data_IF_571537226956
#
_entry.id   IF_571537226956
#
_cell.length_a   1.000
_cell.length_b   1.000
_cell.length_c   1.000
_cell.angle_alpha   90.00
_cell.angle_beta   90.00
_cell.angle_gamma   90.00
#
_symmetry.space_group_name_H-M   'P 1'
#
loop_
_entity.id
_entity.type
_entity.pdbx_description
1 polymer ?
#
# COMPACT_ATOMS: atom_id res chain seq x y z
N UNK A 1 -9.73 13.06 -7.38
CA UNK A 1 -9.29 13.97 -5.74
C UNK A 1 -8.98 15.27 -5.46
N UNK A 2 -9.31 15.44 -4.70
CA UNK A 2 -8.62 17.25 -4.67
C UNK A 2 -8.13 16.92 -2.84
N UNK A 3 -6.94 17.82 -2.58
CA UNK A 3 -6.12 18.25 -1.44
C UNK A 3 -6.31 19.62 -0.82
N UNK A 4 -7.72 19.56 0.11
CA UNK A 4 -7.91 20.67 0.45
C UNK A 4 -6.68 21.71 1.34
N UNK A 5 -5.06 20.79 1.38
CA UNK A 5 -4.26 21.89 1.78
C UNK A 5 -3.82 22.82 0.27
N UNK A 6 -4.47 22.70 -0.57
CA UNK A 6 -4.14 23.59 -1.69
C UNK A 6 -4.88 24.16 -2.52
N UNK A 7 -4.88 25.29 -2.09
CA UNK A 7 -5.58 26.42 -2.28
C UNK A 7 -6.32 26.51 -4.08
N UNK A 8 -4.99 26.16 -4.96
CA UNK A 8 -5.99 25.94 -6.40
C UNK A 8 -6.45 24.64 -6.46
N UNK A 9 -6.54 23.65 -5.87
CA UNK A 9 -7.20 22.71 -5.72
C UNK A 9 -8.52 22.74 -4.93
N UNK A 10 -8.98 23.36 -3.80
CA UNK A 10 -9.92 24.22 -3.19
C UNK A 10 -10.59 24.29 -4.11
N UNK A 11 -10.44 25.16 -4.90
CA UNK A 11 -11.01 26.39 -5.88
C UNK A 11 -11.73 25.62 -6.73
N UNK A 12 -10.81 24.57 -7.22
CA UNK A 12 -11.39 24.06 -8.55
C UNK A 12 -12.52 23.17 -7.45
N UNK A 13 -12.20 22.27 -6.20
CA UNK A 13 -13.10 21.61 -6.09
C UNK A 13 -14.84 22.20 -5.64
N UNK A 14 -14.37 23.21 -5.80
CA UNK A 14 -15.58 24.22 -4.99
C UNK A 14 -16.55 24.24 -6.81
N UNK A 15 -15.79 24.75 -7.29
CA UNK A 15 -16.38 25.16 -9.09
C UNK A 15 -16.96 23.60 -9.06
N UNK A 16 -16.33 22.97 -9.07
CA UNK A 16 -17.25 21.31 -9.39
C UNK A 16 -18.30 20.96 -8.52
N UNK A 17 -18.34 21.31 -7.51
CA UNK A 17 -19.35 21.24 -6.68
C UNK A 17 -20.68 21.95 -7.11
N UNK A 18 -20.38 23.30 -7.21
CA UNK A 18 -21.32 24.46 -7.71
C UNK A 18 -21.88 23.38 -8.91
N UNK A 19 -21.44 23.24 -10.23
CA UNK A 19 -21.82 22.39 -11.66
C UNK A 19 -22.63 20.90 -10.85
N UNK A 20 -22.15 20.40 -9.99
CA UNK A 20 -23.22 18.97 -9.76
C UNK A 20 -24.13 19.54 -9.09
N UNK A 21 -24.75 20.51 -8.23
CA UNK A 21 -25.23 20.91 -7.64
C UNK A 21 -26.10 21.64 -8.77
N UNK A 22 -26.07 22.57 -9.90
CA UNK A 22 -26.66 22.80 -11.67
C UNK A 22 -27.28 21.70 -11.62
N UNK A 23 -26.74 20.88 -12.24
CA UNK A 23 -27.21 19.34 -12.86
C UNK A 23 -28.04 18.72 -11.95
N UNK A 24 -28.38 18.71 -9.96
CA UNK A 24 -29.29 18.00 -9.30
C UNK A 24 -29.00 16.44 -9.47
N UNK A 25 -26.92 16.76 -9.58
CA UNK A 25 -26.71 15.29 -9.53
C UNK A 25 -26.22 14.63 -8.14
N UNK A 26 -26.64 12.82 -8.02
CA UNK A 26 -26.16 12.85 -6.69
C UNK A 26 -24.89 12.33 -6.39
N UNK A 27 -24.54 12.31 -5.09
CA UNK A 27 -23.31 13.44 -5.19
C UNK A 27 -22.88 12.23 -3.59
N UNK A 28 -21.73 11.11 -3.97
CA UNK A 28 -21.19 11.20 -2.32
C UNK A 28 -19.85 11.98 -2.09
N UNK A 29 -19.76 12.68 -1.10
CA UNK A 29 -18.12 12.93 -0.76
C UNK A 29 -17.77 12.38 0.90
N UNK A 30 -16.31 11.59 0.40
CA UNK A 30 -15.60 10.74 0.85
C UNK A 30 -14.65 11.56 1.62
N UNK A 31 -14.20 12.21 3.09
CA UNK A 31 -12.88 12.23 3.42
C UNK A 31 -11.83 11.24 3.50
N UNK A 32 -10.96 11.15 2.52
CA UNK A 32 -9.76 10.80 2.42
C UNK A 32 -8.60 11.00 3.83
N UNK A 33 -7.93 10.02 4.77
CA UNK A 33 -6.58 10.50 5.43
C UNK A 33 -5.99 9.72 4.38
N UNK A 34 -4.82 11.11 3.96
CA UNK A 34 -3.83 10.81 2.92
C UNK A 34 -3.07 9.56 3.89
N UNK A 35 -2.39 8.97 3.13
CA UNK A 35 -1.15 8.04 3.58
C UNK A 35 0.03 8.74 3.56
N UNK A 36 1.47 8.96 4.43
CA UNK A 36 2.30 9.55 4.03
C UNK A 36 3.11 9.39 3.03
N UNK A 37 3.58 9.91 2.29
CA UNK A 37 5.10 9.80 1.60
C UNK A 37 5.68 9.15 2.14
N UNK A 38 6.25 8.98 3.43
CA UNK A 38 7.03 8.14 3.95
C UNK A 38 6.80 6.88 4.22
N UNK A 39 5.37 6.90 4.77
CA UNK A 39 4.96 5.53 4.97
C UNK A 39 4.63 4.83 3.54
N UNK A 40 4.56 5.17 2.55
CA UNK A 40 4.93 4.73 1.29
C UNK A 40 6.23 4.01 0.54
N UNK A 41 7.30 5.16 0.78
CA UNK A 41 8.67 4.77 0.64
C UNK A 41 9.23 3.55 1.75
N UNK A 42 9.12 3.97 2.68
CA UNK A 42 9.08 2.71 4.09
C UNK A 42 9.00 1.08 3.62
N UNK A 43 7.27 1.05 2.95
CA UNK A 43 7.10 0.14 2.56
C UNK A 43 7.72 -0.45 1.71
N UNK A 44 7.78 0.45 0.53
CA UNK A 44 8.70 -0.46 -0.63
C UNK A 44 10.09 -0.40 -0.62
N UNK A 45 10.87 -0.19 0.62
CA UNK A 45 12.30 -0.25 0.49
C UNK A 45 12.32 -1.84 1.82
N UNK A 46 11.32 -1.91 3.16
CA UNK A 46 11.05 -3.54 3.23
C UNK A 46 10.49 -4.18 2.54
N UNK A 47 9.68 -4.26 1.38
CA UNK A 47 9.40 -5.58 0.36
C UNK A 47 10.29 -5.15 -0.80
N UNK A 48 11.47 -4.84 -0.93
CA UNK A 48 12.29 -4.50 -1.61
C UNK A 48 13.32 -5.72 -1.00
N UNK A 49 13.59 -5.14 0.30
CA UNK A 49 14.90 -5.76 1.09
C UNK A 49 14.58 -7.21 1.38
N UNK A 50 13.37 -7.41 1.37
CA UNK A 50 12.99 -8.68 2.18
C UNK A 50 13.17 -9.90 0.20
N UNK A 51 12.61 -8.84 -0.92
CA UNK A 51 12.51 -9.43 -2.11
C UNK A 51 14.30 -10.39 -2.32
N UNK A 52 15.18 -8.90 -1.83
CA UNK A 52 16.93 -9.75 -2.02
C UNK A 52 17.10 -10.51 -0.60
N UNK A 53 16.70 -10.58 0.21
CA UNK A 53 16.85 -11.70 1.12
C UNK A 53 16.83 -13.09 0.82
N UNK A 54 15.91 -13.31 -0.38
CA UNK A 54 14.72 -14.46 0.00
C UNK A 54 14.59 -14.90 -1.48
N UNK A 55 15.67 -13.91 -2.73
CA UNK A 55 15.82 -14.23 -4.25
C UNK A 55 14.45 -13.99 -4.89
N UNK A 56 13.54 -12.67 -4.24
CA UNK A 56 12.12 -12.72 -4.78
C UNK A 56 11.89 -11.70 -5.32
N UNK A 57 11.26 -10.83 -6.39
CA UNK A 57 11.05 -9.57 -6.77
C UNK A 57 10.53 -8.82 -6.37
N UNK A 58 10.58 -7.41 -6.30
CA UNK A 58 9.30 -7.02 -5.21
C UNK A 58 7.96 -6.51 -5.25
N UNK A 59 7.22 -7.35 -6.68
CA UNK A 59 6.13 -7.74 -6.85
C UNK A 59 5.47 -9.03 -6.78
N UNK A 60 6.69 -9.71 -6.28
CA UNK A 60 6.22 -11.17 -6.06
C UNK A 60 6.09 -11.04 -4.06
N UNK A 61 7.00 -10.23 -3.68
CA UNK A 61 7.14 -10.35 -2.32
C UNK A 61 5.61 -9.47 -2.27
N UNK A 62 5.42 -8.41 -2.72
CA UNK A 62 3.86 -7.49 -2.78
C UNK A 62 2.75 -8.20 -2.69
N UNK A 63 2.59 -9.05 -3.22
CA UNK A 63 1.49 -9.80 -3.95
C UNK A 63 1.08 -10.74 -3.58
N UNK A 64 2.17 -11.46 -2.90
CA UNK A 64 2.16 -12.93 -2.62
C UNK A 64 2.43 -12.83 -0.98
N UNK A 65 3.49 -12.41 -0.59
CA UNK A 65 4.03 -12.27 0.68
C UNK A 65 3.13 -11.35 1.88
N UNK A 66 2.94 -9.95 1.13
CA UNK A 66 2.91 -9.24 2.15
C UNK A 66 1.10 -8.90 2.05
N UNK A 67 0.30 -9.11 0.70
CA UNK A 67 -0.76 -9.45 0.74
C UNK A 67 -1.59 -10.77 0.83
N UNK A 68 -1.26 -11.42 0.14
CA UNK A 68 -1.96 -12.14 0.18
C UNK A 68 -1.80 -13.61 1.73
N UNK A 69 -0.26 -13.66 1.98
CA UNK A 69 -0.29 -14.11 3.39
C UNK A 69 -0.13 -13.93 4.35
N UNK A 70 0.46 -12.48 4.71
CA UNK A 70 0.45 -11.72 6.04
C UNK A 70 -1.11 -11.09 6.13
N UNK A 71 -1.46 -10.44 5.05
CA UNK A 71 -2.30 -9.17 5.50
C UNK A 71 -4.23 -9.39 4.66
N UNK A 72 -3.57 -10.81 4.27
CA UNK A 72 -4.75 -11.53 3.46
C UNK A 72 -6.25 -10.49 3.60
N UNK A 73 -6.94 -10.39 4.90
CA UNK A 73 -8.14 -9.97 5.08
C UNK A 73 -8.25 -8.44 5.10
N UNK A 74 -7.21 -7.94 4.74
CA UNK A 74 -6.83 -6.54 4.12
C UNK A 74 -7.29 -6.37 2.82
N UNK A 75 -6.43 -7.45 2.29
CA UNK A 75 -6.25 -7.11 0.69
C UNK A 75 -7.30 -8.04 0.44
N UNK A 76 -7.14 -8.90 0.57
CA UNK A 76 -7.95 -10.17 -0.84
C UNK A 76 -9.25 -10.38 0.02
N UNK A 77 -10.04 -10.16 -1.90
CA UNK A 77 -11.69 -9.82 -1.51
C UNK A 77 -11.99 -11.21 -2.54
N UNK A 78 -13.34 -11.44 -2.58
CA UNK A 78 -13.98 -12.51 -3.53
C UNK A 78 -14.72 -11.82 -4.20
N UNK A 79 -15.14 -12.08 -5.46
CA UNK A 79 -16.08 -12.00 -6.69
C UNK A 79 -16.24 -13.08 -7.30
N UNK A 80 -17.70 -13.50 -7.35
CA UNK A 80 -18.48 -14.15 -8.20
C UNK A 80 -18.51 -14.09 -9.67
N UNK A 81 -17.83 -15.28 -10.28
CA UNK A 81 -17.47 -15.20 -11.65
C UNK A 81 -18.98 -15.95 -12.10
N UNK A 82 -20.39 -15.31 -12.82
CA UNK A 82 -20.88 -15.89 -13.19
C UNK A 82 -20.69 -16.98 -14.41
N UNK A 83 -19.63 -16.97 -15.16
CA UNK A 83 -19.36 -17.45 -16.46
C UNK A 83 -18.42 -18.92 -15.91
N UNK A 84 -17.62 -18.65 -14.56
CA UNK A 84 -17.19 -19.92 -14.32
C UNK A 84 -18.36 -20.83 -12.99
N UNK A 85 -19.13 -19.66 -12.73
CA UNK A 85 -20.10 -20.04 -11.41
C UNK A 85 -19.25 -21.02 -10.46
N UNK A 86 -17.90 -19.84 -10.32
CA UNK A 86 -17.36 -19.81 -9.25
C UNK A 86 -16.82 -19.02 -8.43
N UNK A 87 -16.51 -18.59 -7.18
CA UNK A 87 -16.44 -17.49 -6.48
C UNK A 87 -14.84 -17.62 -7.24
N UNK A 88 -13.86 -15.96 -7.55
CA UNK A 88 -12.56 -16.16 -7.17
C UNK A 88 -12.12 -15.08 -6.59
N UNK A 89 -10.56 -14.85 -6.31
CA UNK A 89 -10.10 -14.38 -5.19
C UNK A 89 -9.05 -13.17 -6.14
N UNK A 90 -9.55 -11.99 -5.93
CA UNK A 90 -8.69 -10.97 -6.27
C UNK A 90 -8.00 -10.34 -4.74
N UNK A 91 -6.88 -9.78 -5.56
CA UNK A 91 -6.31 -8.65 -4.88
C UNK A 91 -6.05 -7.27 -4.80
N UNK A 92 -6.38 -6.56 -3.80
CA UNK A 92 -6.63 -4.55 -3.63
C UNK A 92 -5.28 -4.13 -3.91
N UNK A 93 -5.57 -3.43 -4.02
CA UNK A 93 -4.25 -1.69 -4.36
C UNK A 93 -4.51 -1.79 -2.91
N UNK A 94 -3.11 -1.12 -2.68
CA UNK A 94 -2.41 -0.55 -1.13
C UNK A 94 -3.24 0.89 -1.31
N UNK A 95 -3.94 1.34 -2.04
CA UNK A 95 -4.62 3.09 -2.60
C UNK A 95 -5.69 3.00 -1.50
N UNK A 96 -6.26 1.75 -1.62
CA UNK A 96 -7.50 1.22 -0.87
C UNK A 96 -7.38 0.60 0.83
N UNK A 97 -6.73 1.31 0.86
CA UNK A 97 -6.45 1.17 2.69
C UNK A 97 -6.10 2.40 3.01
N UNK A 98 -6.50 2.37 4.70
CA UNK A 98 -6.53 3.96 4.98
C UNK A 98 -5.02 3.56 5.43
N UNK A 99 -4.58 5.15 6.33
CA UNK A 99 -3.22 5.10 7.10
C UNK A 99 -2.99 4.28 8.12
N UNK A 100 -3.86 3.86 9.33
CA UNK A 100 -3.69 3.30 10.24
C UNK A 100 -3.99 1.50 9.52
N UNK A 101 -4.90 1.11 8.98
CA UNK A 101 -4.97 -0.22 8.08
C UNK A 101 -3.11 -0.42 7.87
N UNK A 102 -2.66 0.42 6.61
CA UNK A 102 -1.77 0.21 6.13
C UNK A 102 -0.26 0.44 7.28
N UNK A 103 -0.21 1.01 8.46
CA UNK A 103 0.77 0.44 9.33
C UNK A 103 0.25 -0.58 9.95
N UNK A 104 -1.07 -0.99 10.24
CA UNK A 104 -1.00 -2.27 10.52
C UNK A 104 -0.49 -3.59 9.48
N UNK A 105 -0.51 -2.94 8.57
CA UNK A 105 -0.36 -5.01 7.26
C UNK A 105 1.19 -4.59 7.12
N UNK A 106 2.01 -3.00 7.80
CA UNK A 106 3.37 -3.33 7.67
C UNK A 106 4.08 -4.39 8.98
N UNK A 107 2.92 -3.75 10.56
CA UNK A 107 4.06 -4.27 11.52
C UNK A 107 3.69 -6.09 11.44
N UNK A 108 2.51 -6.38 11.02
CA UNK A 108 2.25 -7.68 10.68
C UNK A 108 3.20 -8.36 9.98
N UNK A 109 3.49 -7.58 9.13
CA UNK A 109 4.51 -7.91 7.99
C UNK A 109 6.14 -8.00 8.58
N UNK A 110 6.92 -6.92 9.15
CA UNK A 110 7.59 -6.96 10.22
C UNK A 110 8.00 -8.11 10.87
N UNK A 111 7.04 -8.34 12.15
CA UNK A 111 6.45 -9.26 12.67
C UNK A 111 6.99 -10.91 12.19
N UNK A 112 6.15 -11.09 11.10
CA UNK A 112 5.38 -12.15 10.17
C UNK A 112 7.30 -12.79 9.73
N UNK A 113 8.21 -11.68 9.40
CA UNK A 113 9.66 -12.05 8.77
C UNK A 113 10.25 -12.27 10.02
N UNK A 114 10.25 -11.75 10.70
CA UNK A 114 11.32 -11.71 11.85
C UNK A 114 10.82 -13.42 12.42
N UNK A 115 9.64 -13.69 12.65
CA UNK A 115 9.18 -15.15 13.36
C UNK A 115 9.33 -15.82 12.53
N UNK A 116 8.78 -15.97 10.77
CA UNK A 116 8.45 -16.87 10.10
C UNK A 116 9.88 -17.05 9.14
N UNK A 117 10.15 -15.84 8.55
CA UNK A 117 11.16 -15.94 7.65
C UNK A 117 12.80 -16.02 8.09
N UNK A 118 12.21 -15.78 9.56
CA UNK A 118 14.26 -15.41 10.27
C UNK A 118 14.91 -13.84 9.76
N UNK A 119 13.90 -13.02 9.03
CA UNK A 119 14.80 -11.67 8.48
C UNK A 119 13.92 -10.77 9.14
N UNK A 120 15.41 -9.65 10.09
CA UNK A 120 14.59 -8.75 10.91
C UNK A 120 14.26 -7.78 9.58
N UNK A 121 13.60 -7.06 10.01
CA UNK A 121 13.29 -5.66 9.19
C UNK A 121 12.99 -4.55 10.04
N UNK A 122 14.23 -3.74 9.93
CA UNK A 122 13.79 -2.24 10.89
C UNK A 122 12.91 -1.22 11.05
N UNK A 123 12.86 -1.00 12.25
CA UNK A 123 11.69 -0.27 12.07
C UNK A 123 11.74 1.73 11.22
N UNK A 124 10.78 2.24 10.81
CA UNK A 124 11.16 3.33 10.13
C UNK A 124 11.76 4.83 10.84
N UNK A 125 12.21 4.38 12.16
CA UNK A 125 13.33 4.87 13.10
C UNK A 125 14.39 4.64 13.40
N UNK A 126 14.98 3.49 12.89
CA UNK A 126 16.03 2.86 12.62
C UNK A 126 16.72 3.35 11.80
N UNK A 127 17.18 4.19 11.02
CA UNK A 127 17.50 5.34 10.31
C UNK A 127 18.87 4.70 9.43
N UNK A 128 20.20 4.37 10.61
CA UNK A 128 21.19 3.64 9.65
C UNK A 128 21.21 2.37 9.43
N UNK A 129 20.14 1.50 9.95
CA UNK A 129 19.98 0.22 9.41
C UNK A 129 19.40 0.59 7.65
N UNK A 130 18.03 1.59 8.06
CA UNK A 130 17.90 1.89 6.61
C UNK A 130 18.48 2.60 5.90
N UNK A 131 19.06 3.01 5.94
CA UNK A 131 20.26 3.96 4.91
C UNK A 131 21.01 2.62 4.47
N UNK A 132 21.31 1.48 5.11
CA UNK A 132 21.89 0.42 4.57
C UNK A 132 21.22 -0.50 3.71
N UNK A 133 20.38 -1.00 4.28
CA UNK A 133 19.24 -1.02 3.06
C UNK A 133 19.06 -0.70 1.93
N UNK A 134 18.88 1.02 2.24
CA UNK A 134 18.37 1.60 0.88
C UNK A 134 19.58 1.14 0.03
N UNK A 135 20.97 1.08 0.62
CA UNK A 135 22.30 0.88 -0.17
C UNK A 135 22.49 -0.08 -1.04
N UNK A 136 21.94 -1.83 -0.01
CA UNK A 136 21.76 -2.99 -0.85
C UNK A 136 20.87 -2.82 -1.95
N UNK A 137 20.11 -1.77 -1.75
CA UNK A 137 18.55 -2.39 -2.87
C UNK A 137 19.00 -1.46 -4.06
N UNK A 138 19.76 -0.19 -4.00
CA UNK A 138 20.32 0.28 -5.43
C UNK A 138 21.59 -0.28 -5.92
N UNK A 139 22.26 -0.98 -4.95
CA UNK A 139 23.37 -2.52 -6.01
C UNK A 139 22.54 -2.86 -6.71
N UNK A 140 22.10 -3.80 -5.83
CA UNK A 140 21.12 -4.82 -6.23
C UNK A 140 19.46 -4.92 -7.01
N UNK A 141 19.63 -3.34 -7.66
CA UNK A 141 18.35 -3.12 -8.43
C UNK A 141 17.83 -3.75 -9.43
N UNK A 142 18.51 -4.61 -10.67
CA UNK A 142 18.48 -5.58 -11.56
C UNK A 142 17.68 -6.67 -11.22
N UNK A 143 17.80 -7.09 -10.04
CA UNK A 143 17.26 -8.33 -9.48
C UNK A 143 15.86 -8.00 -8.87
N UNK A 144 15.03 -6.96 -9.09
CA UNK A 144 14.11 -6.28 -7.81
C UNK A 144 12.60 -6.46 -9.35
#
# INVERSE_FOLDING_TARGET
>A
MYNTKNPLEVQNLRLKIEKLIEKQSMVEVVEKKAKTLQQLKYLHTILAYFGLQTGNTLDEVKTCYFKRIVNRDLFVRQKHDDLLRTDREYVISTAKLTKEELSEAIERFRNWSSNIAGIYIPSSEEYIALLHIQHDIEQNRRYL
#
